data_IF_283995224172
#
_entry.id   IF_283995224172
#
_cell.length_a   1.000
_cell.length_b   1.000
_cell.length_c   1.000
_cell.angle_alpha   90.00
_cell.angle_beta   90.00
_cell.angle_gamma   90.00
#
_symmetry.space_group_name_H-M   'P 1'
#
loop_
_entity.id
_entity.type
_entity.pdbx_description
1 polymer ?
#
# COMPACT_ATOMS: atom_id res chain seq x y z
N UNK A 1 -0.19 -13.91 -7.05
CA UNK A 1 -1.50 -15.03 -8.18
C UNK A 1 -1.75 -15.71 -7.42
N UNK A 2 -1.70 -16.51 -6.38
CA UNK A 2 -1.96 -17.65 -5.57
C UNK A 2 -3.71 -17.14 -5.44
N UNK A 3 -3.97 -16.24 -4.97
CA UNK A 3 -5.21 -15.97 -4.22
C UNK A 3 -6.18 -16.19 -5.58
N UNK A 4 -6.43 -15.13 -6.54
CA UNK A 4 -6.55 -15.12 -7.83
C UNK A 4 -6.83 -16.02 -8.87
N UNK A 5 -5.08 -16.90 -8.54
CA UNK A 5 -5.81 -18.36 -9.49
C UNK A 5 -6.56 -19.41 -8.40
N UNK A 6 -6.53 -19.28 -7.14
CA UNK A 6 -7.51 -20.59 -6.51
C UNK A 6 -9.17 -19.90 -6.77
N UNK A 7 -9.24 -18.84 -6.68
CA UNK A 7 -10.88 -18.01 -6.98
C UNK A 7 -10.70 -18.35 -8.06
N UNK A 8 -10.28 -18.50 -9.10
CA UNK A 8 -10.91 -18.94 -10.66
C UNK A 8 -11.18 -20.48 -10.68
N UNK A 9 -10.07 -20.76 -9.80
CA UNK A 9 -10.22 -22.51 -10.26
C UNK A 9 -11.51 -22.76 -8.68
N UNK A 10 -11.88 -21.98 -8.49
CA UNK A 10 -13.64 -21.77 -7.86
C UNK A 10 -14.39 -21.59 -8.20
N UNK A 11 -14.07 -21.25 -9.76
CA UNK A 11 -15.48 -20.83 -10.80
C UNK A 11 -15.38 -19.33 -11.02
N UNK A 12 -14.82 -18.61 -10.50
CA UNK A 12 -14.49 -16.70 -10.21
C UNK A 12 -14.70 -16.49 -11.39
N UNK A 13 -14.81 -15.39 -12.58
CA UNK A 13 -14.65 -14.59 -13.21
C UNK A 13 -13.32 -13.66 -12.86
N UNK A 14 -11.90 -13.95 -13.08
CA UNK A 14 -10.77 -12.83 -12.94
C UNK A 14 -10.86 -11.89 -13.98
N UNK A 15 -10.94 -10.57 -14.09
CA UNK A 15 -10.94 -9.72 -15.21
C UNK A 15 -9.79 -8.70 -14.68
N UNK A 16 -8.70 -8.46 -15.19
CA UNK A 16 -7.05 -7.42 -15.32
C UNK A 16 -7.77 -6.67 -16.23
N UNK A 17 -7.27 -5.57 -16.13
CA UNK A 17 -7.62 -4.23 -16.76
C UNK A 17 -9.00 -3.84 -17.38
N UNK A 18 -9.57 -3.89 -16.29
CA UNK A 18 -11.23 -3.71 -16.57
C UNK A 18 -11.08 -2.86 -15.26
N UNK A 19 -11.68 -1.36 -15.63
CA UNK A 19 -10.95 -0.51 -14.43
C UNK A 19 -12.55 0.02 -13.84
N UNK A 20 -13.31 -0.11 -12.67
CA UNK A 20 -14.34 0.24 -12.30
C UNK A 20 -14.48 1.55 -12.04
N UNK A 21 -15.80 2.20 -13.06
CA UNK A 21 -15.53 3.92 -12.89
C UNK A 21 -16.74 4.06 -11.58
N UNK A 22 -17.37 3.39 -11.85
CA UNK A 22 -18.81 3.43 -10.64
C UNK A 22 -18.91 2.33 -9.84
N UNK A 23 -19.59 2.36 -8.64
CA UNK A 23 -19.90 1.06 -7.90
C UNK A 23 -21.35 1.31 -7.37
N UNK A 24 -22.72 0.56 -7.39
CA UNK A 24 -23.83 0.60 -6.85
C UNK A 24 -23.73 -0.31 -5.68
N UNK A 25 -24.66 -1.14 -4.72
CA UNK A 25 -24.93 -1.94 -4.27
C UNK A 25 -25.43 -3.40 -5.45
N UNK A 26 -25.72 -2.81 -6.63
CA UNK A 26 -26.13 -3.85 -7.51
C UNK A 26 -25.35 -4.08 -8.77
N UNK A 27 -24.47 -3.64 -9.05
CA UNK A 27 -23.37 -3.46 -9.62
C UNK A 27 -22.01 -2.63 -10.35
N UNK A 28 -21.64 -2.64 -11.07
CA UNK A 28 -20.81 -1.43 -11.35
C UNK A 28 -21.09 -1.54 -12.84
N UNK A 29 -20.13 -0.03 -13.14
CA UNK A 29 -20.10 0.49 -14.48
C UNK A 29 -18.58 0.04 -14.87
N UNK A 30 -17.72 -0.39 -15.77
CA UNK A 30 -16.26 -0.43 -15.75
C UNK A 30 -16.03 -0.16 -17.12
N UNK A 31 -14.90 0.25 -17.79
CA UNK A 31 -14.18 -0.04 -18.78
C UNK A 31 -13.02 -0.99 -19.20
N UNK A 32 -12.66 -1.21 -20.23
CA UNK A 32 -11.54 -2.13 -20.45
C UNK A 32 -10.42 -1.32 -20.69
N UNK A 33 -9.31 -0.85 -20.26
CA UNK A 33 -8.28 -0.24 -20.81
C UNK A 33 -7.44 -0.56 -21.90
N UNK A 34 -7.98 -1.73 -21.96
CA UNK A 34 -7.47 -2.48 -23.65
C UNK A 34 -7.64 -1.87 -24.89
N UNK A 35 -8.94 -1.78 -24.62
CA UNK A 35 -9.91 -1.54 -25.84
C UNK A 35 -11.00 0.11 -25.72
N UNK A 36 -11.06 0.21 -24.51
CA UNK A 36 -11.65 1.89 -24.36
C UNK A 36 -13.22 1.45 -24.21
N UNK A 37 -13.57 0.01 -24.63
CA UNK A 37 -15.17 0.46 -24.44
C UNK A 37 -16.09 0.84 -22.62
N UNK A 38 -16.98 0.82 -22.83
CA UNK A 38 -17.64 0.71 -21.57
C UNK A 38 -19.03 -0.15 -21.67
N UNK A 39 -19.19 -0.74 -20.27
CA UNK A 39 -19.94 -1.62 -19.99
C UNK A 39 -20.36 -1.67 -18.63
N UNK A 40 -21.71 -2.20 -17.92
CA UNK A 40 -22.30 -2.83 -16.87
C UNK A 40 -22.16 -4.12 -16.27
N UNK A 41 -21.69 -4.41 -15.02
CA UNK A 41 -21.74 -5.49 -14.80
C UNK A 41 -22.72 -5.69 -13.61
N UNK A 42 -24.23 -6.25 -13.11
CA UNK A 42 -24.71 -6.90 -12.40
C UNK A 42 -24.33 -7.64 -11.25
N UNK A 43 -24.47 -7.57 -9.88
CA UNK A 43 -24.38 -8.15 -9.41
C UNK A 43 -25.32 -8.22 -7.81
N UNK A 44 -25.34 -9.18 -7.13
CA UNK A 44 -26.42 -9.12 -5.87
C UNK A 44 -25.64 -8.46 -4.57
N UNK A 45 -24.59 -8.72 -4.65
CA UNK A 45 -23.34 -7.36 -3.61
C UNK A 45 -22.37 -6.96 -4.01
N UNK A 46 -22.15 -5.82 -3.88
CA UNK A 46 -20.20 -5.38 -4.40
C UNK A 46 -19.45 -4.97 -3.13
N UNK A 47 -18.51 -5.48 -3.36
CA UNK A 47 -17.43 -5.22 -2.42
C UNK A 47 -16.68 -4.40 -3.15
N UNK A 48 -15.90 -3.24 -2.44
CA UNK A 48 -14.72 -2.25 -2.67
C UNK A 48 -13.82 -2.32 -1.91
N UNK A 49 -12.58 -3.58 -2.50
CA UNK A 49 -11.51 -3.22 -2.28
C UNK A 49 -10.13 -2.50 -3.13
N UNK A 50 -10.85 -1.72 -3.54
CA UNK A 50 -9.90 -0.54 -4.19
C UNK A 50 -8.48 0.15 -3.32
N UNK A 51 -8.49 0.10 -2.32
CA UNK A 51 -7.21 0.44 -1.55
C UNK A 51 -7.29 1.55 -0.93
N UNK A 52 -6.36 2.28 -1.78
CA UNK A 52 -6.22 4.22 -1.96
C UNK A 52 -6.98 4.70 -2.81
N UNK A 53 -7.53 4.13 -3.73
CA UNK A 53 -8.76 4.87 -4.92
C UNK A 53 -10.41 4.01 -4.17
N UNK A 54 -10.20 3.65 -2.64
CA UNK A 54 -11.74 3.26 -2.13
C UNK A 54 -12.54 4.65 -2.27
N UNK A 55 -12.07 5.53 -1.59
CA UNK A 55 -13.02 7.20 -1.73
C UNK A 55 -13.10 7.71 -2.95
N UNK A 56 -12.22 7.22 -4.16
CA UNK A 56 -12.90 7.82 -5.65
C UNK A 56 -13.99 7.08 -6.02
N UNK A 57 -14.68 6.19 -5.53
CA UNK A 57 -15.75 4.87 -6.08
C UNK A 57 -16.92 4.88 -4.94
N UNK A 58 -16.62 5.35 -3.80
CA UNK A 58 -17.91 5.50 -2.33
C UNK A 58 -17.41 6.49 -1.31
N UNK A 59 -18.44 7.32 -1.75
CA UNK A 59 -18.86 8.64 -0.94
C UNK A 59 -18.90 8.09 0.08
N UNK A 60 -18.48 9.21 1.18
CA UNK A 60 -18.00 9.03 2.74
C UNK A 60 -16.98 8.37 3.44
N UNK A 61 -16.06 7.25 2.34
CA UNK A 61 -14.90 7.17 2.71
C UNK A 61 -13.88 8.03 2.34
N UNK A 62 -13.00 8.22 3.35
CA UNK A 62 -11.79 9.39 3.32
C UNK A 62 -10.66 8.23 3.94
N UNK A 63 -9.72 8.39 2.52
CA UNK A 63 -8.05 7.93 2.36
C UNK A 63 -7.27 9.16 2.56
N UNK A 64 -6.31 8.32 3.22
CA UNK A 64 -4.98 9.83 3.48
C UNK A 64 -3.94 8.79 3.34
N UNK A 65 -3.67 8.90 2.30
CA UNK A 65 -2.23 7.52 1.71
C UNK A 65 -1.14 7.93 2.45
N UNK A 66 -0.51 6.73 2.53
CA UNK A 66 1.46 7.37 3.09
C UNK A 66 1.92 6.71 2.66
N UNK A 67 3.27 7.26 1.89
CA UNK A 67 3.92 6.92 0.62
C UNK A 67 4.93 6.26 1.69
N UNK A 68 5.05 4.40 1.58
CA UNK A 68 6.42 3.82 1.96
C UNK A 68 7.74 3.46 0.69
N UNK A 69 8.91 3.93 0.52
CA UNK A 69 9.73 3.60 -0.17
C UNK A 69 10.99 2.52 0.12
N UNK A 70 11.20 1.68 -0.65
CA UNK A 70 12.33 0.76 -0.29
C UNK A 70 13.28 1.22 -1.33
N UNK A 71 14.47 0.46 -1.03
CA UNK A 71 15.70 0.56 -2.11
C UNK A 71 16.18 -0.64 -2.03
N UNK A 72 16.20 -1.20 -3.07
CA UNK A 72 17.22 -2.17 -4.08
C UNK A 72 18.33 -2.75 -3.91
N UNK A 73 19.63 -3.18 -3.20
CA UNK A 73 21.17 -3.03 -3.33
C UNK A 73 20.93 -4.51 -3.64
N UNK A 74 22.53 -4.54 -3.77
CA UNK A 74 23.37 -5.66 -4.05
C UNK A 74 24.24 -6.56 -2.54
N UNK A 75 24.02 -7.28 -1.98
CA UNK A 75 24.22 -7.69 -0.93
C UNK A 75 26.04 -8.05 -1.18
N UNK A 76 26.62 -8.32 -2.41
CA UNK A 76 28.34 -8.00 -2.52
C UNK A 76 28.85 -6.61 -2.09
N UNK A 77 28.13 -5.43 -2.00
CA UNK A 77 28.26 -4.34 -1.47
C UNK A 77 28.28 -3.73 0.21
N UNK A 78 27.40 -4.41 0.76
CA UNK A 78 27.47 -4.57 2.14
C UNK A 78 27.83 -6.22 3.32
N UNK A 79 28.44 -6.57 2.35
CA UNK A 79 29.02 -7.47 3.33
C UNK A 79 27.97 -8.63 3.28
N UNK A 80 28.81 -9.66 4.07
CA UNK A 80 27.44 -10.67 4.78
C UNK A 80 26.72 -10.18 5.82
N UNK A 81 25.48 -10.40 5.38
CA UNK A 81 24.23 -10.13 5.90
C UNK A 81 23.78 -11.26 6.04
N UNK A 82 23.48 -12.19 7.30
CA UNK A 82 23.38 -13.78 7.75
C UNK A 82 21.55 -13.73 8.18
N UNK A 83 21.27 -12.22 8.66
CA UNK A 83 19.81 -12.15 9.22
C UNK A 83 19.58 -11.19 8.25
N UNK A 84 18.25 -10.58 8.70
CA UNK A 84 17.92 -9.22 8.66
C UNK A 84 18.46 -8.37 9.77
N UNK A 85 18.23 -7.22 9.35
CA UNK A 85 18.17 -6.44 10.56
C UNK A 85 16.76 -5.33 10.77
N UNK A 86 16.50 -4.94 11.85
CA UNK A 86 15.88 -3.73 12.61
C UNK A 86 16.88 -2.06 13.11
N UNK A 87 16.79 -1.42 12.17
CA UNK A 87 17.58 -0.20 12.43
C UNK A 87 16.80 0.87 12.41
N UNK A 88 16.98 1.38 14.07
CA UNK A 88 16.29 2.59 14.66
C UNK A 88 16.28 3.82 13.99
N UNK A 89 15.57 4.15 13.46
CA UNK A 89 15.29 5.41 13.00
C UNK A 89 16.22 6.54 14.05
N UNK A 90 17.72 7.82 13.96
CA UNK A 90 17.87 8.17 15.07
C UNK A 90 16.51 9.29 15.12
N UNK A 91 16.48 9.67 16.72
CA UNK A 91 15.80 10.24 17.08
C UNK A 91 14.22 10.20 17.45
N UNK A 92 13.88 8.56 16.31
CA UNK A 92 12.81 8.26 16.79
C UNK A 92 12.10 6.81 17.89
N UNK A 93 11.58 7.00 18.50
CA UNK A 93 11.55 5.89 19.75
C UNK A 93 10.65 4.65 19.04
N UNK A 94 10.21 4.44 17.88
CA UNK A 94 9.51 2.65 17.05
C UNK A 94 9.23 2.74 16.29
N UNK A 95 10.26 3.54 15.42
CA UNK A 95 10.97 3.27 13.79
C UNK A 95 11.51 2.67 13.89
N UNK A 96 11.67 1.98 11.87
CA UNK A 96 12.64 1.32 11.97
C UNK A 96 13.16 1.48 10.34
N UNK A 97 14.29 0.71 10.10
CA UNK A 97 14.47 0.33 8.46
C UNK A 97 14.75 -0.99 8.44
N UNK A 98 14.12 -1.92 8.01
CA UNK A 98 14.57 -3.14 7.65
C UNK A 98 15.42 -3.26 6.64
N UNK A 99 16.72 -4.02 6.91
CA UNK A 99 17.06 -4.58 5.72
C UNK A 99 17.07 -6.05 6.07
N UNK A 100 16.64 -6.29 4.67
CA UNK A 100 16.18 -7.52 4.46
C UNK A 100 17.19 -8.01 3.24
N UNK A 101 18.24 -9.19 3.30
CA UNK A 101 18.59 -10.19 2.52
C UNK A 101 17.80 -10.85 1.85
N UNK A 102 17.75 -11.48 0.86
CA UNK A 102 17.28 -12.30 -0.02
C UNK A 102 18.16 -13.45 -0.37
N UNK A 103 17.90 -14.70 -0.80
CA UNK A 103 18.42 -15.58 -1.62
C UNK A 103 19.34 -15.28 -2.79
N UNK A 104 18.99 -14.18 -3.35
CA UNK A 104 19.25 -14.01 -4.81
C UNK A 104 19.85 -13.19 -4.61
N UNK A 105 21.06 -12.55 -4.04
CA UNK A 105 22.13 -11.70 -3.46
C UNK A 105 21.59 -10.19 -3.29
N UNK A 106 20.19 -10.03 -3.57
CA UNK A 106 19.31 -8.86 -3.55
C UNK A 106 19.36 -8.63 -1.58
N UNK A 107 19.23 -6.95 -1.55
CA UNK A 107 19.53 -6.71 -0.28
C UNK A 107 17.81 -5.19 -0.41
N UNK A 108 16.86 -5.47 0.43
CA UNK A 108 15.70 -4.59 0.25
C UNK A 108 16.04 -3.90 1.79
N UNK A 109 16.05 -2.34 1.42
CA UNK A 109 16.24 -1.70 2.79
C UNK A 109 15.09 -0.86 2.41
N UNK A 110 14.43 -0.45 3.33
CA UNK A 110 13.21 0.27 3.84
C UNK A 110 12.63 0.34 5.30
N UNK A 111 11.93 1.19 5.41
CA UNK A 111 10.95 2.02 4.30
C UNK A 111 10.37 3.51 5.26
N UNK A 112 10.26 4.04 4.68
CA UNK A 112 9.68 5.88 5.12
C UNK A 112 8.18 5.56 5.28
N UNK A 113 7.90 6.78 6.06
CA UNK A 113 6.40 6.47 6.07
C UNK A 113 5.74 8.26 5.90
N UNK A 114 6.36 8.57 4.44
CA UNK A 114 5.29 10.27 4.37
C UNK A 114 4.07 10.18 3.96
N UNK A 115 3.91 11.50 4.27
CA UNK A 115 1.99 11.50 3.69
C UNK A 115 1.97 12.07 2.15
N UNK A 116 0.84 11.74 1.72
CA UNK A 116 0.69 12.30 -0.04
C UNK A 116 -0.35 13.13 0.39
N UNK A 117 0.09 14.26 -0.63
CA UNK A 117 -0.61 15.50 -0.77
C UNK A 117 -0.97 15.15 -1.97
N UNK A 118 -2.31 16.08 -1.75
CA UNK A 118 -2.93 15.86 -4.01
C UNK A 118 -3.58 14.44 -4.06
N UNK A 119 -3.64 14.41 -5.17
CA UNK A 119 -4.35 13.10 -6.09
C UNK A 119 -3.68 11.99 -5.50
N UNK A 120 -3.82 10.91 -6.01
CA UNK A 120 -3.46 9.56 -6.16
C UNK A 120 -2.48 9.14 -6.88
N UNK A 121 -1.45 9.12 -7.26
CA UNK A 121 -1.25 8.97 -8.82
C UNK A 121 -1.14 7.07 -8.66
N UNK A 122 -1.03 6.80 -10.18
CA UNK A 122 -1.45 5.08 -10.34
C UNK A 122 -0.20 4.59 -10.41
N UNK A 123 0.90 5.74 -10.36
CA UNK A 123 2.47 5.41 -10.14
C UNK A 123 2.99 5.85 -8.81
N UNK A 124 3.56 5.91 -7.64
CA UNK A 124 4.00 6.49 -6.77
C UNK A 124 5.33 6.26 -7.31
N UNK A 125 6.01 7.65 -7.17
CA UNK A 125 7.18 7.83 -7.88
C UNK A 125 8.38 7.69 -6.06
N UNK A 126 9.55 7.04 -6.25
CA UNK A 126 10.91 7.29 -5.35
C UNK A 126 11.53 8.66 -5.24
N UNK A 127 11.54 9.82 -4.03
CA UNK A 127 12.20 10.71 -4.43
C UNK A 127 13.47 10.82 -3.87
N UNK A 128 14.20 11.39 -4.52
CA UNK A 128 15.92 11.47 -3.91
C UNK A 128 15.96 11.46 -2.02
N UNK A 129 15.05 12.39 -2.10
CA UNK A 129 15.07 12.48 -0.47
C UNK A 129 14.94 11.31 0.60
N UNK A 130 13.99 10.56 0.47
CA UNK A 130 13.32 9.00 0.32
C UNK A 130 15.32 8.11 0.63
N UNK A 131 15.67 7.82 -0.74
CA UNK A 131 16.81 7.38 -1.16
C UNK A 131 17.88 7.71 -0.18
N UNK A 132 18.24 9.07 0.05
CA UNK A 132 19.08 9.69 1.06
C UNK A 132 18.99 9.17 2.50
N UNK A 133 17.95 9.66 2.62
CA UNK A 133 17.20 9.07 3.83
C UNK A 133 17.49 7.73 4.22
N UNK A 134 17.51 6.38 3.67
CA UNK A 134 17.60 4.84 3.83
C UNK A 134 19.13 4.70 4.00
N UNK A 135 19.72 5.31 2.78
CA UNK A 135 21.07 5.26 3.05
C UNK A 135 21.68 5.78 4.16
N UNK A 136 21.52 6.51 4.64
CA UNK A 136 22.04 7.63 5.71
C UNK A 136 21.74 6.60 7.10
N UNK A 137 20.41 5.94 7.35
CA UNK A 137 20.13 5.06 7.97
C UNK A 137 20.55 3.68 8.04
N UNK A 138 20.54 3.26 7.01
CA UNK A 138 21.71 2.00 6.92
C UNK A 138 23.05 2.51 7.11
N UNK A 139 23.56 3.59 6.64
CA UNK A 139 25.20 3.75 7.05
C UNK A 139 25.33 4.00 8.26
N UNK A 140 24.47 4.68 8.94
CA UNK A 140 24.89 4.47 10.67
C UNK A 140 24.87 3.49 11.31
N UNK A 141 25.10 2.46 10.84
CA UNK A 141 25.37 0.86 11.15
C UNK A 141 26.64 0.06 10.58
N UNK A 142 26.51 0.07 9.34
CA UNK A 142 27.58 -0.41 8.62
C UNK A 142 29.64 -0.07 8.87
N UNK A 143 30.05 -0.27 9.27
CA UNK A 143 31.54 -0.12 8.79
C UNK A 143 31.50 0.05 7.44
N UNK A 144 31.22 -0.34 6.33
CA UNK A 144 31.47 0.17 4.96
C UNK A 144 30.33 1.20 4.35
N UNK A 145 31.31 2.18 3.57
CA UNK A 145 30.05 3.22 3.23
C UNK A 145 29.20 2.42 2.29
N UNK A 146 27.55 3.26 2.56
CA UNK A 146 26.73 2.69 1.22
C UNK A 146 26.53 4.00 0.23
N UNK A 147 26.20 3.95 -0.98
CA UNK A 147 26.62 5.43 -1.91
C UNK A 147 25.05 5.15 -2.84
N UNK A 148 24.57 6.16 -3.42
CA UNK A 148 23.67 6.58 -4.04
C UNK A 148 24.09 5.25 -5.47
N UNK A 149 25.21 5.35 -5.76
CA UNK A 149 25.18 4.16 -6.75
C UNK A 149 25.22 3.07 -6.23
N UNK A 150 25.48 2.14 -5.35
CA UNK A 150 24.59 0.49 -4.84
C UNK A 150 23.48 0.66 -5.33
N UNK A 151 22.82 1.55 -5.10
CA UNK A 151 21.15 1.22 -5.05
C UNK A 151 20.88 0.73 -6.62
N UNK A 152 20.47 -0.28 -6.97
CA UNK A 152 20.29 -0.91 -8.19
C UNK A 152 18.72 -1.13 -8.49
N UNK A 153 18.07 -0.30 -7.83
CA UNK A 153 16.61 -0.41 -8.04
C UNK A 153 15.52 0.37 -6.99
N UNK A 154 14.75 0.73 -6.58
CA UNK A 154 13.33 1.87 -5.49
C UNK A 154 12.34 1.30 -6.25
N UNK A 155 11.35 1.43 -5.57
CA UNK A 155 10.15 1.19 -5.02
C UNK A 155 9.20 2.15 -4.17
N UNK A 156 8.33 2.60 -4.86
CA UNK A 156 7.26 2.99 -3.89
C UNK A 156 5.93 2.60 -4.00
N UNK A 157 5.25 2.29 -2.89
CA UNK A 157 3.48 1.95 -2.44
C UNK A 157 3.02 2.78 -1.54
N UNK A 158 1.66 3.27 -2.10
CA UNK A 158 0.62 3.84 -1.29
C UNK A 158 -0.13 2.92 -0.14
N UNK A 159 -0.26 3.53 1.51
CA UNK A 159 -0.71 2.81 2.11
C UNK A 159 -2.01 3.40 2.31
N UNK A 160 -3.37 2.79 1.96
CA UNK A 160 -4.48 3.05 2.54
C UNK A 160 -5.13 3.95 3.69
N UNK A 161 -4.37 4.53 4.29
CA UNK A 161 -4.99 4.83 5.85
C UNK A 161 -6.71 5.53 5.43
N UNK A 162 -7.11 5.32 6.85
CA UNK A 162 -8.50 5.25 6.75
C UNK A 162 -8.54 6.79 7.98
N UNK A 163 -8.90 7.52 7.57
CA UNK A 163 -9.08 8.93 8.19
C UNK A 163 -10.65 9.02 9.01
N UNK A 164 -10.59 8.44 10.43
CA UNK A 164 -11.49 8.46 11.08
C UNK A 164 -11.66 9.87 11.90
N UNK A 165 -10.98 11.25 11.55
CA UNK A 165 -11.28 11.94 12.50
C UNK A 165 -12.42 12.68 11.80
N UNK A 166 -12.98 13.08 13.37
CA UNK A 166 -14.20 13.64 13.13
C UNK A 166 -13.64 15.40 12.38
N UNK A 167 -14.43 15.90 11.89
CA UNK A 167 -14.13 17.11 10.81
C UNK A 167 -13.65 18.42 11.22
N UNK A 168 -13.96 18.36 12.55
CA UNK A 168 -14.09 19.43 13.75
C UNK A 168 -12.41 19.82 14.40
N UNK A 169 -11.67 19.62 14.11
CA UNK A 169 -10.16 20.00 14.91
C UNK A 169 -9.44 20.91 13.73
N UNK A 170 -9.24 22.10 13.63
CA UNK A 170 -8.32 22.86 13.27
C UNK A 170 -7.18 22.65 14.10
N UNK A 171 -5.98 22.10 13.22
CA UNK A 171 -4.61 22.48 13.65
C UNK A 171 -3.51 21.61 13.78
N UNK A 172 -4.13 20.42 13.94
CA UNK A 172 -2.96 19.42 14.16
C UNK A 172 -3.24 18.18 12.99
N UNK A 173 -2.15 18.11 11.79
CA UNK A 173 -2.07 17.16 10.86
C UNK A 173 -1.66 15.85 11.72
N UNK A 174 -2.44 15.31 11.74
CA UNK A 174 -2.06 13.59 12.82
C UNK A 174 -0.92 13.03 12.07
N UNK A 175 0.01 12.57 12.58
CA UNK A 175 1.11 11.59 12.16
C UNK A 175 0.66 10.85 11.09
N UNK A 176 0.88 10.34 9.80
CA UNK A 176 0.43 9.01 9.08
C UNK A 176 0.95 7.45 9.94
N UNK A 177 1.90 7.80 11.08
CA UNK A 177 1.77 7.01 11.97
C UNK A 177 1.03 6.47 13.05
N UNK A 178 0.34 7.46 13.25
CA UNK A 178 -0.78 7.91 13.94
C UNK A 178 -2.34 6.99 13.60
N UNK A 179 -2.05 7.17 12.59
CA UNK A 179 -3.58 6.62 11.76
C UNK A 179 -3.75 5.17 11.67
N UNK A 180 -5.07 4.79 12.38
CA UNK A 180 -5.14 3.34 12.62
C UNK A 180 -4.75 2.60 11.35
N UNK A 181 -4.21 1.61 11.13
CA UNK A 181 -3.48 0.26 10.30
C UNK A 181 -4.38 -0.62 10.41
N UNK A 182 -5.48 -0.50 11.75
CA UNK A 182 -6.50 -1.56 11.65
C UNK A 182 -7.29 -1.58 10.02
N UNK A 183 -7.68 -2.33 10.04
CA UNK A 183 -8.96 -2.14 8.46
C UNK A 183 -10.42 -1.58 8.84
N UNK A 184 -11.45 -1.55 8.34
CA UNK A 184 -12.58 -1.61 8.65
C UNK A 184 -12.95 -1.91 7.34
N UNK A 185 -14.34 -2.58 8.03
CA UNK A 185 -15.32 -3.27 6.87
C UNK A 185 -16.84 -1.85 7.26
N UNK A 186 -17.18 -1.33 5.79
CA UNK A 186 -18.13 -0.01 6.16
C UNK A 186 -19.22 -0.68 5.13
N UNK A 187 -20.05 -0.36 4.83
CA UNK A 187 -21.32 -0.20 3.89
C UNK A 187 -22.41 1.22 3.51
N UNK A 188 -21.84 1.57 2.59
CA UNK A 188 -22.26 2.95 2.20
C UNK A 188 -24.01 2.88 1.69
N UNK A 189 -24.61 3.72 1.87
CA UNK A 189 -26.10 4.09 2.12
C UNK A 189 -26.46 3.14 0.66
N UNK A 190 -25.95 3.35 -0.48
CA UNK A 190 -26.25 2.45 -1.91
C UNK A 190 -26.02 0.92 -2.03
N UNK A 191 -25.24 0.62 -0.46
CA UNK A 191 -25.38 -0.64 -0.09
C UNK A 191 -23.96 -1.26 -1.11
N UNK A 192 -22.96 -0.61 -1.18
CA UNK A 192 -21.49 -1.09 -1.55
C UNK A 192 -20.75 -1.35 -0.04
N UNK A 193 -20.39 -2.55 0.00
CA UNK A 193 -19.41 -2.67 1.01
C UNK A 193 -18.16 -2.79 0.67
N UNK A 194 -17.33 -1.92 1.71
CA UNK A 194 -15.79 -1.55 1.47
C UNK A 194 -14.75 -1.85 2.30
N UNK A 195 -14.10 -2.48 2.40
CA UNK A 195 -13.28 -2.96 2.50
C UNK A 195 -11.13 -2.00 2.59
N UNK A 196 -11.48 -1.27 3.67
CA UNK A 196 -10.02 -0.33 3.89
C UNK A 196 -9.30 -0.36 4.84
N UNK A 197 -7.89 -0.11 5.06
CA UNK A 197 -6.81 -0.19 5.82
C UNK A 197 -6.31 -2.07 5.96
N UNK A 198 -5.97 -2.17 7.04
CA UNK A 198 -5.51 -3.16 7.12
C UNK A 198 -3.57 -3.78 6.53
N UNK A 199 -3.49 -5.08 6.90
CA UNK A 199 -2.02 -5.52 6.49
C UNK A 199 -2.20 -6.35 5.35
N UNK A 200 -1.46 -6.88 4.29
CA UNK A 200 -1.13 -7.98 4.11
C UNK A 200 -1.35 -9.81 4.71
N UNK A 201 -0.64 -9.12 5.91
CA UNK A 201 -0.54 -10.38 7.15
C UNK A 201 -2.39 -10.36 7.13
N UNK A 202 -3.09 -9.92 7.59
CA UNK A 202 -4.33 -9.99 8.00
C UNK A 202 -5.50 -10.36 7.42
N UNK A 203 -4.95 -10.09 5.86
CA UNK A 203 -6.19 -10.58 4.72
C UNK A 203 -7.18 -11.22 4.22
N UNK A 204 -6.76 -12.57 4.94
CA UNK A 204 -7.65 -13.35 5.02
C UNK A 204 -8.76 -12.96 6.19
N UNK A 205 -8.53 -12.72 7.17
CA UNK A 205 -9.31 -12.59 8.34
C UNK A 205 -10.33 -11.04 7.84
N UNK A 206 -9.78 -10.18 7.09
CA UNK A 206 -10.32 -9.36 6.60
C UNK A 206 -11.34 -9.26 5.21
N UNK A 207 -11.06 -10.46 4.56
CA UNK A 207 -11.95 -10.94 3.56
C UNK A 207 -12.96 -11.74 4.84
N UNK A 208 -12.82 -12.83 5.73
CA UNK A 208 -13.75 -13.11 6.05
C UNK A 208 -14.78 -12.47 7.03
N UNK A 209 -14.20 -11.01 7.43
CA UNK A 209 -15.43 -10.28 8.29
C UNK A 209 -16.02 -9.52 7.21
N UNK A 210 -15.60 -9.36 5.79
CA UNK A 210 -16.56 -8.73 4.42
C UNK A 210 -17.46 -9.62 3.86
N UNK A 211 -17.49 -10.72 4.09
CA UNK A 211 -18.13 -11.79 3.56
C UNK A 211 -19.18 -12.75 4.73
N UNK A 212 -18.92 -12.22 6.30
CA UNK A 212 -19.61 -12.56 6.93
C UNK A 212 -20.85 -11.57 7.66
#
# INVERSE_FOLDING_TARGET
>A
TALARTAAARGARILTRVRALELTGSGARVRDETTGEEGVIRARAVVNASGVWAGDLVDGIRIRPSRGTHLVLRSDRLGPLPAGLHVPIPGETNRFVLVLPQDDGRVYVGLTDEPVEGDVPDVPEVPETDVGFLLDVLGSVLDLPVHREDVVGAFAGLRPLLDTAPSDRPGAAPRTADVSRRHAVLTSSEGVITVVGGKLTTYRRMAEDAVD
#
